data_IF_291437917048
#
_entry.id   IF_291437917048
#
_cell.length_a   1.000
_cell.length_b   1.000
_cell.length_c   1.000
_cell.angle_alpha   90.00
_cell.angle_beta   90.00
_cell.angle_gamma   90.00
#
_symmetry.space_group_name_H-M   'P 1'
#
loop_
_entity.id
_entity.type
_entity.pdbx_description
1 polymer ?
#
# COMPACT_ATOMS: atom_id res chain seq x y z
N UNK A 1 0.28 -53.43 -6.99
CA UNK A 1 -0.74 -52.03 -6.76
C UNK A 1 0.37 -51.09 -5.98
N UNK A 2 0.35 -50.23 -6.97
CA UNK A 2 1.01 -48.51 -7.18
C UNK A 2 0.78 -47.86 -5.55
N UNK A 3 1.34 -47.55 -4.46
CA UNK A 3 0.72 -46.75 -3.41
C UNK A 3 1.84 -45.44 -3.23
N UNK A 4 0.89 -44.62 -4.53
CA UNK A 4 1.54 -43.33 -4.38
C UNK A 4 1.12 -42.59 -2.63
N UNK A 5 2.32 -42.53 -1.77
CA UNK A 5 2.43 -41.67 -1.01
C UNK A 5 2.74 -40.73 -1.40
N UNK A 6 1.68 -39.60 -1.24
CA UNK A 6 1.90 -38.29 -1.48
C UNK A 6 2.35 -37.45 -0.42
N UNK A 7 3.70 -37.14 -0.60
CA UNK A 7 4.31 -35.84 0.31
C UNK A 7 3.50 -34.89 0.93
N UNK A 8 2.71 -34.73 1.39
CA UNK A 8 2.39 -33.73 2.32
C UNK A 8 3.03 -32.25 2.21
N UNK A 9 4.09 -32.40 2.61
CA UNK A 9 5.33 -30.95 2.66
C UNK A 9 5.55 -30.47 1.55
N UNK A 10 5.48 -31.26 0.17
CA UNK A 10 5.86 -31.13 -0.65
C UNK A 10 4.35 -30.34 -1.81
N UNK A 11 3.22 -30.66 -1.32
CA UNK A 11 2.12 -30.57 -1.63
C UNK A 11 1.80 -29.62 -0.95
N UNK A 12 2.51 -29.05 0.13
CA UNK A 12 2.25 -27.49 0.96
C UNK A 12 3.01 -26.23 -0.06
N UNK A 13 4.12 -26.81 -0.55
CA UNK A 13 5.23 -26.02 -1.32
C UNK A 13 4.66 -25.68 -2.28
N UNK A 14 4.23 -26.74 -3.06
CA UNK A 14 3.48 -26.07 -4.53
C UNK A 14 2.12 -25.20 -4.39
N UNK A 15 1.44 -25.22 -3.40
CA UNK A 15 0.32 -24.45 -2.65
C UNK A 15 0.51 -23.03 -2.82
N UNK A 16 1.82 -22.85 -1.77
CA UNK A 16 1.83 -21.52 -1.28
C UNK A 16 2.97 -21.11 -2.48
N UNK A 17 3.40 -21.56 -3.44
CA UNK A 17 4.15 -21.03 -4.60
C UNK A 17 3.00 -20.38 -5.72
N UNK A 18 1.73 -21.66 -5.70
CA UNK A 18 0.70 -20.99 -6.63
C UNK A 18 -0.32 -19.85 -5.97
N UNK A 19 0.09 -19.78 -4.37
CA UNK A 19 -0.59 -18.61 -3.82
C UNK A 19 -0.02 -17.39 -4.44
N UNK A 20 1.63 -17.08 -4.11
CA UNK A 20 2.24 -16.26 -4.40
C UNK A 20 2.38 -15.68 -5.46
N UNK A 21 2.16 -17.07 -6.54
CA UNK A 21 2.01 -16.71 -8.09
C UNK A 21 1.08 -15.77 -8.12
N UNK A 22 0.07 -15.89 -8.18
CA UNK A 22 -1.45 -15.54 -8.29
C UNK A 22 -1.31 -14.36 -7.97
N UNK A 23 -1.14 -13.92 -6.17
CA UNK A 23 -0.93 -12.87 -5.60
C UNK A 23 -0.41 -11.72 -5.54
N UNK A 24 1.13 -12.16 -6.77
CA UNK A 24 2.09 -11.11 -7.48
C UNK A 24 1.38 -10.63 -8.65
N UNK A 25 0.28 -11.82 -9.48
CA UNK A 25 -0.55 -11.40 -10.49
C UNK A 25 -1.37 -10.47 -10.23
N UNK A 26 -1.94 -10.30 -8.73
CA UNK A 26 -3.04 -9.44 -9.22
C UNK A 26 -2.47 -7.91 -8.77
N UNK A 27 -1.58 -7.39 -8.88
CA UNK A 27 -0.91 -5.71 -8.97
C UNK A 27 -1.04 -6.09 -10.61
N UNK A 28 -2.26 -5.53 -10.91
CA UNK A 28 -2.79 -4.49 -12.30
C UNK A 28 -2.04 -3.66 -12.17
N UNK A 29 -0.79 -3.24 -11.82
CA UNK A 29 0.19 -2.13 -11.75
C UNK A 29 -0.07 -0.76 -13.04
N UNK A 30 -1.31 -0.35 -12.69
CA UNK A 30 -1.28 0.69 -13.08
C UNK A 30 0.29 1.73 -13.18
N UNK A 31 0.79 2.27 -14.29
CA UNK A 31 1.86 2.69 -13.68
C UNK A 31 1.83 4.38 -12.98
N UNK A 32 0.56 4.85 -13.18
CA UNK A 32 0.54 6.38 -12.93
C UNK A 32 -1.27 5.85 -12.36
N UNK A 33 -1.37 6.49 -10.96
CA UNK A 33 -2.70 6.54 -10.88
C UNK A 33 -3.11 8.39 -11.10
N UNK A 34 -4.45 8.77 -11.69
CA UNK A 34 -4.59 10.31 -11.18
C UNK A 34 -5.74 10.22 -9.74
N UNK A 35 -6.06 11.65 -9.55
CA UNK A 35 -6.76 12.23 -8.40
C UNK A 35 -8.16 11.18 -8.19
N UNK A 36 -8.15 10.87 -9.30
CA UNK A 36 -9.53 10.20 -9.11
C UNK A 36 -9.23 8.68 -8.32
N UNK A 37 -8.09 8.01 -8.87
CA UNK A 37 -7.57 6.74 -8.54
C UNK A 37 -7.33 7.16 -7.09
N UNK A 38 -6.31 8.05 -6.86
CA UNK A 38 -5.65 8.44 -5.97
C UNK A 38 -6.83 8.82 -4.42
N UNK A 39 -7.95 9.42 -4.73
CA UNK A 39 -8.57 9.37 -3.69
C UNK A 39 -9.58 7.79 -3.43
N UNK A 40 -9.72 7.18 -4.34
CA UNK A 40 -9.92 5.69 -4.69
C UNK A 40 -9.31 4.87 -3.54
N UNK A 41 -7.66 4.94 -3.72
CA UNK A 41 -6.58 4.25 -3.12
C UNK A 41 -6.75 4.56 -1.37
N UNK A 42 -6.74 5.80 -1.41
CA UNK A 42 -6.63 6.61 0.05
C UNK A 42 -7.78 6.50 0.67
N UNK A 43 -9.05 6.61 0.38
CA UNK A 43 -10.30 6.28 0.29
C UNK A 43 -10.54 8.27 1.38
N UNK A 44 -9.79 8.92 1.13
CA UNK A 44 -10.32 10.46 1.76
C UNK A 44 -10.31 11.57 0.37
N UNK A 45 -10.46 12.41 0.85
CA UNK A 45 -11.18 13.71 0.14
C UNK A 45 -9.95 14.11 -0.03
N UNK A 46 -10.22 15.01 -0.97
CA UNK A 46 -8.93 16.10 -1.56
C UNK A 46 -8.35 16.80 -0.71
N UNK A 47 -8.80 17.42 -0.25
CA UNK A 47 -8.96 18.72 1.07
C UNK A 47 -7.77 17.96 2.16
N UNK A 48 -8.81 16.68 2.84
CA UNK A 48 -7.54 15.80 3.92
C UNK A 48 -6.75 15.54 3.15
N UNK A 49 -6.17 14.99 2.01
CA UNK A 49 -5.15 15.26 1.41
C UNK A 49 -4.19 15.66 1.20
N UNK A 50 -4.40 16.77 1.34
CA UNK A 50 -3.75 18.00 0.87
C UNK A 50 -3.12 18.88 2.26
N UNK A 51 -4.03 18.38 3.24
CA UNK A 51 -3.39 18.93 4.65
C UNK A 51 -2.73 17.88 5.15
N UNK A 52 -3.31 16.40 4.60
CA UNK A 52 -2.29 15.04 5.58
C UNK A 52 -0.80 15.14 4.83
N UNK A 53 -0.75 14.96 3.60
CA UNK A 53 0.79 14.62 3.07
C UNK A 53 0.76 14.89 1.48
N UNK A 54 -0.37 15.75 0.79
CA UNK A 54 0.20 15.98 -0.20
C UNK A 54 0.77 17.19 -0.60
N UNK A 55 1.00 17.97 0.87
CA UNK A 55 2.04 19.04 0.06
C UNK A 55 3.43 18.34 0.76
N UNK A 56 3.82 17.32 1.35
CA UNK A 56 5.10 16.83 1.37
C UNK A 56 6.01 16.92 0.12
N UNK A 57 7.54 17.23 0.17
CA UNK A 57 8.21 17.42 -0.70
C UNK A 57 8.55 16.23 -1.02
N UNK A 58 8.36 14.63 -0.32
CA UNK A 58 8.83 13.72 -0.40
C UNK A 58 7.75 13.01 -1.38
N UNK A 59 6.21 13.16 -1.33
CA UNK A 59 5.59 12.73 -2.27
C UNK A 59 5.11 12.26 -3.19
N UNK A 60 5.42 11.21 -4.07
CA UNK A 60 5.80 11.21 -5.54
C UNK A 60 4.34 11.46 -6.31
N UNK A 61 4.85 12.69 -6.52
CA UNK A 61 3.54 12.94 -7.57
C UNK A 61 4.53 14.40 -9.14
N UNK A 62 3.88 14.23 -9.56
CA UNK A 62 3.94 15.50 -10.87
C UNK A 62 3.16 16.09 -11.69
N UNK A 63 3.07 16.73 -12.63
CA UNK A 63 2.09 17.34 -13.30
C UNK A 63 2.13 17.69 -15.32
N UNK A 64 1.32 16.88 -15.54
CA UNK A 64 1.59 17.41 -17.20
C UNK A 64 0.16 17.70 -17.50
N UNK A 65 0.59 18.92 -18.27
CA UNK A 65 -0.79 19.80 -18.77
C UNK A 65 -2.20 19.85 -17.80
N UNK A 66 -1.74 20.34 -16.70
CA UNK A 66 -2.71 20.41 -16.08
C UNK A 66 -3.18 19.45 -14.88
N UNK A 67 -2.61 18.05 -15.04
CA UNK A 67 -3.40 17.05 -14.46
C UNK A 67 -2.27 16.35 -13.93
N UNK A 68 -2.77 16.07 -12.60
CA UNK A 68 -1.59 15.33 -11.73
C UNK A 68 -1.55 13.72 -12.03
N UNK A 69 -0.50 13.32 -11.67
CA UNK A 69 0.23 12.21 -11.66
C UNK A 69 0.92 11.74 -10.61
N UNK A 70 0.51 10.56 -10.08
CA UNK A 70 1.01 9.74 -8.88
C UNK A 70 1.71 8.04 -9.42
N UNK A 71 2.97 7.94 -9.58
CA UNK A 71 3.86 6.71 -9.56
C UNK A 71 3.13 5.63 -8.99
N UNK A 72 2.44 4.90 -9.32
CA UNK A 72 1.71 3.80 -8.05
C UNK A 72 2.42 3.06 -7.13
N UNK A 73 3.68 2.76 -7.49
CA UNK A 73 4.25 2.14 -6.96
C UNK A 73 5.07 2.65 -6.07
N UNK A 74 5.40 3.81 -6.26
CA UNK A 74 6.32 4.51 -5.14
C UNK A 74 4.96 5.69 -4.06
N UNK A 75 4.04 6.01 -4.91
CA UNK A 75 2.71 6.16 -3.70
C UNK A 75 2.12 4.87 -2.67
N UNK A 76 2.18 4.20 -3.55
CA UNK A 76 1.78 3.26 -2.19
C UNK A 76 3.22 2.63 -1.00
N UNK A 77 4.16 2.93 -1.34
CA UNK A 77 5.23 2.62 -0.27
C UNK A 77 5.06 4.16 0.51
N UNK A 78 5.26 5.02 0.16
CA UNK A 78 4.94 6.75 0.64
C UNK A 78 3.94 6.58 2.08
N UNK A 79 2.85 6.50 1.00
CA UNK A 79 1.34 5.93 2.20
C UNK A 79 1.54 5.09 3.14
N UNK A 80 1.80 3.99 2.87
CA UNK A 80 2.52 2.79 4.26
C UNK A 80 2.99 3.51 5.14
N UNK A 81 4.25 4.38 4.29
CA UNK A 81 5.29 4.34 5.85
C UNK A 81 4.63 5.92 6.70
N UNK A 82 3.35 6.40 5.68
CA UNK A 82 2.97 7.81 6.22
C UNK A 82 1.93 7.30 7.20
N UNK A 83 1.25 6.33 6.88
CA UNK A 83 0.01 5.70 7.85
C UNK A 83 1.31 4.80 9.02
N UNK A 84 1.93 4.52 8.96
CA UNK A 84 2.80 3.57 10.20
C UNK A 84 3.24 4.93 11.43
N UNK A 85 3.99 6.36 9.97
CA UNK A 85 4.76 7.56 11.29
C UNK A 85 3.06 7.91 12.01
N UNK A 86 2.12 8.57 11.19
CA UNK A 86 0.84 8.74 11.81
C UNK A 86 0.29 8.34 13.49
N UNK A 87 0.42 6.41 13.03
CA UNK A 87 -0.47 5.52 13.98
C UNK A 87 0.78 5.56 15.27
N UNK A 88 2.21 5.86 15.22
CA UNK A 88 3.24 5.77 15.81
C UNK A 88 3.21 7.05 16.86
N UNK A 89 2.52 8.05 15.94
CA UNK A 89 2.81 9.56 16.68
C UNK A 89 1.28 9.53 17.21
N UNK A 90 0.37 9.12 16.94
CA UNK A 90 -0.87 8.77 17.48
C UNK A 90 -0.78 7.62 18.75
N UNK A 91 0.03 6.69 19.23
CA UNK A 91 0.12 6.29 20.30
C UNK A 91 0.73 6.89 21.20
N UNK A 92 2.20 7.39 20.61
CA UNK A 92 3.08 8.09 21.80
C UNK A 92 1.81 9.69 22.09
N UNK A 93 1.17 10.21 21.55
CA UNK A 93 0.47 11.33 22.08
C UNK A 93 -0.66 10.38 23.41
N UNK A 94 -0.79 9.02 22.80
CA UNK A 94 -2.41 8.54 24.10
C UNK A 94 -1.13 8.46 25.60
N UNK A 95 0.52 7.28 24.82
CA UNK A 95 0.74 7.50 26.45
C UNK A 95 1.34 8.75 27.05
N UNK A 96 1.66 10.05 26.72
CA UNK A 96 1.94 11.18 27.25
C UNK A 96 1.06 11.72 27.90
N UNK A 97 -0.71 11.31 27.56
CA UNK A 97 -1.58 12.33 28.21
C UNK A 97 -2.27 11.16 28.97
N UNK A 98 -1.61 10.10 29.20
CA UNK A 98 -1.75 9.05 30.75
C UNK A 98 -0.88 9.10 31.74
N UNK A 99 0.01 10.26 31.93
CA UNK A 99 1.34 9.92 32.04
C UNK A 99 1.05 11.64 32.95
N UNK A 100 0.36 12.06 32.54
CA UNK A 100 0.29 13.45 32.88
C UNK A 100 -0.84 13.87 33.87
#
# INVERSE_FOLDING_TARGET
MFQIQVNQDELKQIYLEEVWKRLNKIELETTYWDTKELKRQTNMSWNTMQEKFFNDPNFPKFNTGGKWYFPAKECRSFLEQWAKDNQYQSLLSQEINQAI
#
